data_IF_829568535796
#
_entry.id   IF_829568535796
#
_cell.length_a   1.000
_cell.length_b   1.000
_cell.length_c   1.000
_cell.angle_alpha   90.00
_cell.angle_beta   90.00
_cell.angle_gamma   90.00
#
_symmetry.space_group_name_H-M   'P 1'
#
loop_
_entity.id
_entity.type
_entity.pdbx_description
1 polymer ?
#
# COMPACT_ATOMS: atom_id res chain seq x y z
N UNK A 1 -6.43 -9.02 -14.91
CA UNK A 1 -6.93 -8.22 -14.99
C UNK A 1 -6.34 -7.12 -14.00
N UNK A 2 -5.91 -5.76 -14.69
CA UNK A 2 -5.69 -5.06 -13.84
C UNK A 2 -6.73 -4.79 -13.06
N UNK A 3 -6.08 -3.95 -12.41
CA UNK A 3 -7.38 -3.40 -11.19
C UNK A 3 -6.97 -2.29 -10.18
N UNK A 4 -8.27 -1.31 -10.13
CA UNK A 4 -7.86 -0.50 -8.86
C UNK A 4 -9.53 -0.45 -7.80
N UNK A 5 -9.02 -1.07 -6.34
CA UNK A 5 -10.21 -1.64 -5.85
C UNK A 5 -9.96 -0.25 -4.54
N UNK A 6 -10.89 0.53 -4.25
CA UNK A 6 -11.09 1.23 -2.94
C UNK A 6 -12.01 0.60 -2.37
N UNK A 7 -11.29 0.29 -0.98
CA UNK A 7 -12.14 -0.75 0.33
C UNK A 7 -12.69 0.24 1.07
N UNK A 8 -13.37 1.53 1.18
CA UNK A 8 -13.87 2.01 2.27
C UNK A 8 -13.03 2.36 3.45
N UNK A 9 -13.80 3.15 4.18
CA UNK A 9 -13.14 3.42 5.86
C UNK A 9 -12.40 4.79 5.89
N UNK A 10 -11.99 5.48 6.92
CA UNK A 10 -11.46 6.21 7.31
C UNK A 10 -10.02 6.12 7.97
N UNK A 11 -8.81 6.22 7.29
CA UNK A 11 -8.46 6.86 5.87
C UNK A 11 -8.94 5.51 5.08
N UNK A 12 -9.49 5.97 3.69
CA UNK A 12 -9.43 4.95 2.63
C UNK A 12 -8.44 4.54 2.27
N UNK A 13 -8.59 2.88 2.21
CA UNK A 13 -7.36 2.23 1.93
C UNK A 13 -7.92 1.57 0.01
N UNK A 14 -6.69 1.31 -0.38
CA UNK A 14 -7.20 0.34 -1.89
C UNK A 14 -6.26 -0.48 -2.07
N UNK A 15 -6.33 -1.31 -2.86
CA UNK A 15 -5.39 -2.08 -3.68
C UNK A 15 -5.38 -1.77 -5.41
N UNK A 16 -4.27 -1.86 -5.36
CA UNK A 16 -3.85 -2.12 -7.54
C UNK A 16 -2.96 -2.98 -7.58
N UNK A 17 -3.64 -3.95 -8.63
CA UNK A 17 -3.09 -4.66 -9.23
C UNK A 17 -2.58 -4.24 -10.70
N UNK A 18 -1.62 -4.57 -10.86
CA UNK A 18 -0.73 -4.40 -12.20
C UNK A 18 0.16 -5.18 -12.82
N UNK A 19 0.83 -4.70 -13.98
CA UNK A 19 2.20 -4.98 -14.31
C UNK A 19 2.95 -4.37 -14.87
N UNK A 20 4.20 -4.23 -14.36
CA UNK A 20 5.22 -3.33 -14.41
C UNK A 20 6.51 -4.22 -15.69
N UNK A 21 6.44 -3.99 -16.77
CA UNK A 21 6.85 -4.16 -17.86
C UNK A 21 8.07 -3.34 -18.59
N UNK A 22 9.36 -3.87 -18.32
CA UNK A 22 10.35 -3.48 -18.84
C UNK A 22 11.07 -4.27 -19.75
N UNK A 23 12.60 -3.26 -20.18
CA UNK A 23 13.84 -4.32 -21.50
C UNK A 23 14.75 -3.86 -20.96
N UNK A 24 15.51 -4.83 -20.85
CA UNK A 24 17.59 -4.34 -20.57
C UNK A 24 17.96 -5.28 -21.45
N UNK A 25 19.52 -5.35 -21.11
CA UNK A 25 19.98 -6.06 -21.78
C UNK A 25 20.26 -7.71 -22.05
N UNK A 26 19.16 -8.07 -21.14
CA UNK A 26 18.57 -9.41 -21.44
C UNK A 26 17.53 -9.81 -21.83
N UNK A 27 16.80 -9.09 -22.42
CA UNK A 27 15.43 -8.90 -23.17
C UNK A 27 14.60 -8.64 -22.36
N UNK A 28 13.04 -8.94 -22.76
CA UNK A 28 11.38 -8.27 -22.35
C UNK A 28 11.77 -8.76 -20.18
N UNK A 29 10.76 -7.93 -19.90
CA UNK A 29 10.68 -8.58 -18.28
C UNK A 29 9.41 -8.23 -18.01
N UNK A 30 8.41 -8.72 -16.79
CA UNK A 30 7.26 -8.52 -16.97
C UNK A 30 7.16 -8.76 -15.09
N UNK A 31 6.88 -7.94 -14.21
CA UNK A 31 6.50 -8.14 -13.03
C UNK A 31 5.02 -7.98 -12.43
N UNK A 32 4.33 -8.35 -12.12
CA UNK A 32 3.08 -8.81 -11.70
C UNK A 32 2.59 -8.27 -10.80
N UNK A 33 2.43 -7.38 -9.99
CA UNK A 33 2.07 -6.81 -8.38
C UNK A 33 0.81 -6.65 -7.91
N UNK A 34 0.38 -6.44 -6.78
CA UNK A 34 -0.25 -5.95 -6.13
C UNK A 34 0.07 -5.39 -5.00
N UNK A 35 -0.65 -3.67 -5.25
CA UNK A 35 0.27 -2.99 -4.14
C UNK A 35 -0.79 -2.08 -3.47
N UNK A 36 -0.71 -1.89 -1.72
CA UNK A 36 -1.60 -1.19 -1.32
C UNK A 36 -0.95 0.37 -1.07
N UNK A 37 -2.13 0.46 -0.55
CA UNK A 37 -2.47 2.47 -0.95
C UNK A 37 -3.01 2.75 0.48
N UNK A 38 -3.11 3.79 1.16
CA UNK A 38 -3.94 4.82 1.95
C UNK A 38 -4.04 6.51 1.56
N UNK A 39 -4.98 6.72 1.46
CA UNK A 39 -5.24 8.06 1.87
C UNK A 39 -4.94 9.20 2.46
N UNK A 40 -4.19 9.42 2.47
CA UNK A 40 -4.76 10.88 3.92
C UNK A 40 -4.34 12.57 3.19
N UNK A 41 -5.10 13.23 4.09
CA UNK A 41 -5.69 14.80 3.35
C UNK A 41 -5.55 14.65 1.68
N UNK A 42 -6.28 13.98 1.44
CA UNK A 42 -6.77 14.48 -0.22
C UNK A 42 -5.50 13.56 -1.20
N UNK A 43 -4.51 12.85 -0.46
CA UNK A 43 -3.27 12.10 -1.16
C UNK A 43 -3.24 10.89 -0.91
N UNK A 44 -2.71 10.11 -2.12
CA UNK A 44 -2.48 8.45 -2.21
C UNK A 44 -1.36 8.66 -1.67
N UNK A 45 -0.59 7.34 -0.53
CA UNK A 45 0.33 6.95 -0.42
C UNK A 45 0.56 5.42 -0.55
N UNK A 46 1.50 4.87 -0.83
CA UNK A 46 1.67 3.49 -1.37
C UNK A 46 2.71 2.98 0.39
N UNK A 47 1.75 2.18 0.70
CA UNK A 47 2.42 1.33 2.04
C UNK A 47 3.48 -0.06 1.34
N UNK A 48 4.31 0.60 1.54
CA UNK A 48 5.92 -0.38 1.38
C UNK A 48 5.66 -1.17 2.67
N UNK A 49 5.62 -2.56 2.38
CA UNK A 49 6.05 -3.88 2.69
C UNK A 49 7.44 -4.50 3.20
N UNK A 50 8.47 -3.42 2.17
CA UNK A 50 9.59 -3.85 2.61
C UNK A 50 10.39 -3.13 3.58
N UNK A 51 10.19 -2.02 3.91
CA UNK A 51 10.47 -1.41 5.20
C UNK A 51 9.73 -1.61 5.94
N UNK A 52 10.99 -1.57 7.38
CA UNK A 52 10.92 -2.29 8.47
C UNK A 52 10.15 -1.36 9.12
N UNK A 53 8.65 -1.53 9.63
CA UNK A 53 7.82 -0.64 10.28
C UNK A 53 8.43 -0.81 12.41
N UNK A 54 8.82 0.34 12.58
CA UNK A 54 9.24 0.51 13.86
C UNK A 54 7.57 1.38 14.78
N UNK A 55 6.64 1.40 14.13
CA UNK A 55 4.99 1.27 15.27
C UNK A 55 4.77 0.26 15.72
N UNK A 56 4.63 -0.18 16.84
CA UNK A 56 3.77 -1.29 17.41
C UNK A 56 2.40 -1.50 16.82
N UNK A 57 1.82 -2.26 17.50
CA UNK A 57 0.51 -2.36 17.27
C UNK A 57 -0.98 -1.39 17.88
N UNK A 58 -0.42 -0.83 19.16
CA UNK A 58 -1.51 0.12 19.74
C UNK A 58 -0.75 1.54 19.64
N UNK A 59 0.42 1.84 19.03
CA UNK A 59 1.02 2.79 18.36
C UNK A 59 0.02 3.87 17.19
N UNK A 60 0.40 4.94 17.50
CA UNK A 60 -0.17 5.69 16.40
C UNK A 60 0.49 5.44 14.94
N UNK A 61 -0.84 5.39 13.71
CA UNK A 61 -0.56 4.93 12.66
C UNK A 61 0.30 5.61 11.93
N UNK A 62 1.57 5.06 10.93
CA UNK A 62 2.51 5.81 10.15
C UNK A 62 2.01 6.44 9.25
N UNK A 63 0.70 6.77 9.05
CA UNK A 63 -0.54 7.27 7.57
C UNK A 63 -0.94 8.45 8.21
N UNK A 64 -0.43 8.54 9.28
CA UNK A 64 -1.26 9.89 10.05
C UNK A 64 -2.78 10.20 10.29
N UNK A 65 -3.10 9.07 10.48
CA UNK A 65 -5.04 9.26 10.31
C UNK A 65 -5.25 8.82 11.91
N UNK A 66 -4.11 9.02 12.73
CA UNK A 66 -4.70 9.47 14.60
C UNK A 66 -4.77 8.24 15.38
N UNK A 67 -5.23 6.88 13.98
CA UNK A 67 -5.74 5.98 14.74
C UNK A 67 -4.77 4.69 14.95
N UNK A 68 -4.56 3.86 15.93
CA UNK A 68 -3.90 2.90 16.25
C UNK A 68 -3.31 1.84 14.89
N UNK A 69 -1.82 1.52 14.93
CA UNK A 69 -2.07 1.20 13.82
C UNK A 69 -2.41 -0.50 13.53
N UNK A 70 -3.15 -0.91 14.65
CA UNK A 70 -3.82 -2.20 14.35
C UNK A 70 -5.06 -1.91 13.93
N UNK A 71 -5.65 -1.22 14.12
CA UNK A 71 -6.85 -0.63 13.57
C UNK A 71 -7.02 0.29 12.04
N UNK A 72 -5.91 0.23 11.63
CA UNK A 72 -5.49 0.70 10.20
C UNK A 72 -4.63 0.66 9.23
N UNK A 73 -3.54 0.71 9.34
CA UNK A 73 -2.60 0.47 8.17
C UNK A 73 -2.70 -1.47 8.06
N UNK A 74 -2.01 -1.45 9.49
CA UNK A 74 -1.82 -2.99 9.82
C UNK A 74 -2.47 -4.24 8.89
N UNK A 75 -3.21 -4.08 8.53
CA UNK A 75 -4.13 -5.15 7.99
C UNK A 75 -4.25 -4.66 5.74
N UNK A 76 -3.44 -4.14 5.64
CA UNK A 76 -2.61 -3.64 4.34
C UNK A 76 -1.13 -3.73 3.86
N UNK A 77 -0.53 -4.12 5.17
CA UNK A 77 1.05 -3.89 4.85
C UNK A 77 1.08 -5.75 4.59
N UNK A 78 1.34 -6.17 3.10
CA UNK A 78 0.82 -7.42 2.77
C UNK A 78 2.56 -7.92 2.15
#
# INVERSE_FOLDING_TARGET
MESAEVLGGKPEHAFVTFTARWHDGNGEHSHKERSSFVQNQGHWYFIDSTVPLKAGRNDGCPCGSEQKFKKCCSAYVI
#
